data_IF_913579504254
#
_entry.id   IF_913579504254
#
_cell.length_a   1.000
_cell.length_b   1.000
_cell.length_c   1.000
_cell.angle_alpha   90.00
_cell.angle_beta   90.00
_cell.angle_gamma   90.00
#
_symmetry.space_group_name_H-M   'P 1'
#
loop_
_entity.id
_entity.type
_entity.pdbx_description
1 polymer ?
#
# COMPACT_ATOMS: atom_id res chain seq x y z
N UNK A 1 26.94 -16.87 -4.39
CA UNK A 1 25.90 -17.54 -2.96
C UNK A 1 24.81 -18.59 -3.69
N UNK A 2 25.30 -19.72 -2.74
CA UNK A 2 23.85 -20.74 -2.99
C UNK A 2 22.80 -20.61 -2.95
N UNK A 3 21.64 -21.19 -3.94
CA UNK A 3 20.22 -21.02 -3.14
C UNK A 3 19.37 -22.31 -3.81
N UNK A 4 18.12 -22.95 -3.23
CA UNK A 4 17.82 -23.75 -3.90
C UNK A 4 16.17 -23.23 -3.92
N UNK A 5 15.65 -23.44 -4.81
CA UNK A 5 13.91 -23.09 -5.70
C UNK A 5 13.21 -24.45 -6.21
N UNK A 6 11.91 -24.34 -5.58
CA UNK A 6 11.12 -25.53 -6.05
C UNK A 6 10.62 -24.89 -8.22
N UNK A 7 11.16 -26.11 -8.77
CA UNK A 7 10.94 -26.27 -10.32
C UNK A 7 10.05 -27.22 -10.39
N UNK A 8 9.54 -27.32 -11.77
CA UNK A 8 9.35 -28.46 -12.78
C UNK A 8 9.84 -28.33 -13.44
N UNK A 9 10.33 -29.60 -13.35
CA UNK A 9 11.70 -29.89 -14.11
C UNK A 9 10.77 -30.76 -15.72
N UNK A 10 10.82 -29.45 -16.68
CA UNK A 10 10.03 -29.92 -17.99
C UNK A 10 11.31 -30.71 -18.83
N UNK A 11 11.86 -31.23 -18.53
CA UNK A 11 13.20 -31.62 -19.47
C UNK A 11 13.30 -32.74 -19.38
N UNK A 12 12.13 -33.42 -18.72
CA UNK A 12 11.79 -35.16 -18.97
C UNK A 12 10.53 -35.32 -19.09
N UNK A 13 9.90 -35.82 -20.40
CA UNK A 13 8.86 -36.80 -20.57
C UNK A 13 8.40 -37.59 -19.32
N UNK A 14 7.47 -37.86 -18.78
CA UNK A 14 7.16 -38.67 -18.13
C UNK A 14 6.88 -39.87 -19.41
N UNK A 15 7.14 -41.16 -19.31
CA UNK A 15 6.37 -42.19 -20.00
C UNK A 15 5.37 -42.47 -20.71
N UNK A 16 4.15 -42.22 -19.80
CA UNK A 16 2.29 -42.49 -19.80
C UNK A 16 2.16 -41.30 -20.83
N UNK A 17 1.24 -42.03 -21.86
CA UNK A 17 1.14 -41.81 -23.08
C UNK A 17 -0.47 -40.83 -23.25
N UNK A 18 -0.66 -40.48 -21.67
CA UNK A 18 -2.03 -40.19 -21.56
C UNK A 18 -2.38 -38.85 -20.60
N UNK A 19 -0.75 -38.50 -20.16
CA UNK A 19 -0.68 -37.24 -19.28
C UNK A 19 0.46 -36.49 -19.10
N UNK A 20 0.77 -35.87 -20.05
CA UNK A 20 2.39 -35.21 -19.57
C UNK A 20 2.63 -34.41 -18.35
N UNK A 21 2.66 -35.25 -17.35
CA UNK A 21 3.18 -34.72 -16.03
C UNK A 21 5.02 -34.66 -15.87
N UNK A 22 5.13 -33.58 -15.46
CA UNK A 22 6.77 -33.22 -14.96
C UNK A 22 6.80 -33.25 -13.53
N UNK A 23 7.82 -33.78 -13.37
CA UNK A 23 8.47 -33.89 -12.07
C UNK A 23 8.47 -32.70 -11.06
N UNK A 24 8.55 -32.44 -9.62
CA UNK A 24 8.58 -30.92 -9.42
C UNK A 24 10.32 -31.34 -9.07
N UNK A 25 10.38 -30.36 -8.62
CA UNK A 25 12.41 -30.60 -8.18
C UNK A 25 12.71 -29.60 -7.43
N UNK A 26 13.53 -29.69 -6.52
CA UNK A 26 14.18 -28.86 -5.64
C UNK A 26 15.91 -28.71 -6.60
N UNK A 27 15.93 -27.40 -7.45
CA UNK A 27 16.67 -26.72 -8.03
C UNK A 27 17.59 -25.80 -6.87
N UNK A 28 19.17 -27.04 -7.00
CA UNK A 28 20.08 -26.74 -6.18
C UNK A 28 21.05 -25.61 -6.97
N UNK A 29 21.13 -23.87 -7.06
CA UNK A 29 22.01 -23.35 -8.02
C UNK A 29 23.49 -23.39 -6.54
N UNK A 30 24.63 -24.03 -7.04
CA UNK A 30 25.86 -23.61 -6.58
C UNK A 30 27.06 -24.20 -7.20
N UNK A 31 27.72 -23.47 -8.12
CA UNK A 31 28.83 -23.69 -8.91
C UNK A 31 27.96 -23.81 -10.46
N UNK A 32 27.69 -25.17 -10.31
CA UNK A 32 26.79 -25.66 -11.64
C UNK A 32 25.35 -26.33 -10.85
N UNK A 33 24.49 -25.54 -11.25
CA UNK A 33 23.14 -25.97 -10.89
C UNK A 33 22.68 -27.82 -10.87
N UNK A 34 22.25 -28.51 -9.79
CA UNK A 34 21.69 -29.39 -9.61
C UNK A 34 20.53 -29.47 -8.94
N UNK A 35 19.58 -30.77 -9.31
CA UNK A 35 18.23 -30.85 -9.50
C UNK A 35 18.25 -32.07 -8.94
N UNK A 36 17.12 -32.26 -7.44
CA UNK A 36 16.75 -33.00 -6.52
C UNK A 36 15.50 -33.08 -6.83
N UNK A 37 15.19 -34.26 -7.86
CA UNK A 37 13.83 -34.53 -7.85
C UNK A 37 13.25 -35.27 -6.97
N UNK A 38 11.31 -35.09 -6.65
CA UNK A 38 11.18 -35.28 -5.85
C UNK A 38 9.48 -36.25 -6.68
N UNK A 39 8.90 -36.99 -5.65
CA UNK A 39 8.33 -37.80 -5.52
C UNK A 39 6.72 -37.77 -6.54
N UNK A 40 6.98 -36.27 -6.46
CA UNK A 40 5.19 -35.53 -6.68
C UNK A 40 5.81 -35.28 -8.48
N UNK A 41 4.85 -35.03 -9.35
CA UNK A 41 4.14 -34.60 -10.50
C UNK A 41 3.30 -33.68 -10.51
N UNK A 42 3.54 -33.32 -12.00
CA UNK A 42 1.69 -31.95 -12.28
C UNK A 42 2.31 -31.45 -13.90
N UNK A 43 0.92 -30.98 -14.52
CA UNK A 43 0.78 -30.78 -15.73
C UNK A 43 1.68 -28.83 -15.79
N UNK A 44 2.17 -28.76 -16.70
CA UNK A 44 2.53 -27.40 -16.81
C UNK A 44 1.68 -25.99 -16.64
N UNK A 45 0.39 -26.27 -16.84
CA UNK A 45 -0.95 -25.71 -16.46
C UNK A 45 -0.85 -25.86 -14.56
N UNK A 46 -0.98 -27.13 -14.48
CA UNK A 46 -1.20 -27.58 -13.02
C UNK A 46 0.08 -26.63 -11.76
N UNK A 47 1.16 -26.53 -12.29
CA UNK A 47 2.33 -25.90 -11.44
C UNK A 47 1.97 -24.16 -11.88
N UNK A 48 1.91 -23.50 -10.50
CA UNK A 48 2.44 -22.23 -10.34
C UNK A 48 3.86 -21.93 -10.21
N UNK A 49 4.56 -21.36 -10.66
CA UNK A 49 6.04 -20.97 -10.95
C UNK A 49 6.53 -19.63 -9.93
N UNK A 50 5.03 -19.07 -9.60
CA UNK A 50 5.44 -18.01 -9.15
C UNK A 50 5.27 -18.22 -7.43
N UNK A 51 4.42 -18.80 -7.20
CA UNK A 51 4.02 -19.44 -5.98
C UNK A 51 4.73 -20.55 -5.28
N UNK A 52 5.25 -21.41 -6.51
CA UNK A 52 6.19 -22.63 -6.59
C UNK A 52 5.08 -23.97 -5.75
N UNK A 53 3.71 -23.74 -6.24
CA UNK A 53 2.83 -24.77 -5.54
C UNK A 53 2.09 -25.16 -6.98
N UNK A 54 1.41 -26.56 -6.57
CA UNK A 54 -0.01 -27.33 -7.45
C UNK A 54 -1.06 -26.07 -6.93
N UNK A 55 -1.63 -25.90 -8.06
CA UNK A 55 -3.18 -25.67 -8.00
C UNK A 55 -3.90 -26.44 -8.32
N UNK A 56 -5.19 -26.47 -7.29
CA UNK A 56 -5.86 -27.05 -6.72
C UNK A 56 -7.26 -27.12 -8.29
N UNK A 57 -7.10 -26.48 -8.84
CA UNK A 57 -7.84 -25.79 -10.12
C UNK A 57 -7.70 -26.37 -11.42
N UNK A 58 -6.69 -27.35 -11.80
CA UNK A 58 -5.56 -27.89 -12.60
C UNK A 58 -6.29 -29.75 -12.76
N UNK A 59 -6.91 -30.00 -13.53
CA UNK A 59 -7.19 -31.33 -14.03
C UNK A 59 -6.15 -32.33 -13.33
N UNK A 60 -5.24 -32.36 -14.01
CA UNK A 60 -3.89 -32.71 -13.37
C UNK A 60 -3.46 -33.19 -11.97
N UNK A 61 -4.35 -32.82 -10.67
CA UNK A 61 -4.38 -32.52 -9.50
C UNK A 61 -5.16 -32.66 -9.01
N UNK A 62 -6.35 -33.15 -10.13
CA UNK A 62 -7.91 -33.54 -9.54
C UNK A 62 -8.43 -34.85 -8.41
N UNK A 63 -7.39 -35.62 -8.39
CA UNK A 63 -7.06 -36.60 -7.26
C UNK A 63 -5.72 -36.60 -6.42
N UNK A 64 -5.15 -35.53 -6.38
CA UNK A 64 -4.01 -35.27 -5.67
C UNK A 64 -4.72 -33.94 -4.38
N UNK A 65 -4.27 -34.53 -3.10
CA UNK A 65 -4.31 -33.49 -2.07
C UNK A 65 -3.00 -32.81 -1.97
N UNK A 66 -3.56 -31.45 -2.74
CA UNK A 66 -2.47 -30.26 -3.36
C UNK A 66 -2.02 -30.01 -2.32
N UNK A 67 -2.66 -29.54 -0.75
CA UNK A 67 -2.43 -28.86 0.35
C UNK A 67 -0.99 -29.67 1.02
N UNK A 68 -1.88 -30.89 1.26
CA UNK A 68 -0.79 -32.04 1.98
C UNK A 68 0.70 -32.16 0.85
N UNK A 69 0.79 -32.23 -0.28
CA UNK A 69 1.63 -32.10 -1.98
C UNK A 69 2.25 -30.72 -1.11
N UNK A 70 1.75 -29.30 -1.43
CA UNK A 70 2.70 -28.46 -1.33
C UNK A 70 3.16 -28.16 0.18
N UNK A 71 2.93 -29.01 1.30
CA UNK A 71 3.40 -28.89 2.83
C UNK A 71 4.46 -30.09 2.29
N UNK A 72 4.41 -30.76 1.86
CA UNK A 72 5.89 -31.59 1.75
C UNK A 72 6.89 -31.53 0.65
N UNK A 73 6.48 -30.73 -0.11
CA UNK A 73 7.55 -30.30 -1.26
C UNK A 73 8.24 -28.89 -0.73
N UNK A 74 7.36 -27.75 0.12
CA UNK A 74 7.76 -27.03 0.93
C UNK A 74 9.14 -27.40 2.17
N UNK A 75 8.71 -28.65 2.92
CA UNK A 75 9.86 -29.08 3.98
C UNK A 75 11.11 -29.48 2.92
N UNK A 76 10.95 -30.12 1.81
CA UNK A 76 11.76 -30.43 1.53
C UNK A 76 12.89 -29.40 0.91
N UNK A 77 12.23 -27.98 0.44
CA UNK A 77 12.74 -26.96 -0.03
C UNK A 77 13.15 -26.52 1.23
N UNK A 78 12.38 -25.93 2.39
CA UNK A 78 12.89 -25.97 3.83
C UNK A 78 14.11 -25.99 4.23
N UNK A 79 13.98 -27.68 4.24
CA UNK A 79 15.45 -28.56 4.39
C UNK A 79 16.81 -27.94 3.47
N UNK A 80 16.53 -28.05 2.55
CA UNK A 80 17.82 -27.66 1.57
C UNK A 80 18.12 -26.53 1.93
N UNK A 81 17.59 -25.29 1.86
CA UNK A 81 18.05 -24.22 1.94
C UNK A 81 18.55 -23.90 3.70
N UNK A 82 17.87 -24.12 4.78
CA UNK A 82 18.13 -24.44 5.84
C UNK A 82 20.02 -25.07 5.57
N UNK A 83 20.23 -25.89 5.16
CA UNK A 83 21.49 -26.81 5.04
C UNK A 83 22.40 -25.82 4.17
N UNK A 84 22.12 -25.01 3.45
CA UNK A 84 22.62 -23.94 2.67
C UNK A 84 22.87 -22.77 3.60
N UNK A 85 21.69 -22.60 4.35
CA UNK A 85 22.20 -21.41 5.16
C UNK A 85 23.49 -21.76 6.24
N UNK A 86 23.07 -22.55 6.78
CA UNK A 86 24.13 -23.73 8.15
C UNK A 86 25.49 -23.72 7.40
N UNK A 87 26.08 -24.48 6.22
CA UNK A 87 27.37 -24.40 5.87
C UNK A 87 27.61 -23.31 5.21
N UNK A 88 26.99 -21.54 5.03
CA UNK A 88 27.62 -20.60 5.09
C UNK A 88 28.77 -20.21 4.01
N UNK A 89 30.09 -20.01 5.15
CA UNK A 89 31.11 -19.61 3.96
C UNK A 89 31.70 -20.88 3.48
N UNK A 90 31.37 -22.16 4.34
CA UNK A 90 32.15 -23.78 3.80
C UNK A 90 31.15 -24.01 2.52
N UNK A 91 30.30 -23.35 1.83
CA UNK A 91 29.61 -23.44 0.63
C UNK A 91 30.87 -23.23 -0.10
N UNK A 92 31.53 -22.49 -0.23
CA UNK A 92 32.88 -21.67 -0.90
C UNK A 92 34.04 -23.07 -1.36
N UNK A 93 34.20 -23.60 -0.24
CA UNK A 93 34.70 -25.47 -0.44
C UNK A 93 34.40 -26.44 -1.00
N UNK A 94 32.89 -26.81 -0.84
CA UNK A 94 32.11 -27.85 -1.27
C UNK A 94 31.89 -27.77 -3.29
N UNK A 95 31.70 -29.17 -3.40
CA UNK A 95 31.17 -28.89 -4.49
C UNK A 95 29.37 -29.17 -4.88
N UNK A 96 29.04 -28.87 -5.70
CA UNK A 96 27.49 -29.06 -5.85
C UNK A 96 26.82 -30.62 -5.72
N UNK A 97 27.31 -31.40 -5.55
CA UNK A 97 26.87 -32.86 -5.80
C UNK A 97 27.54 -33.27 -4.02
N UNK A 98 28.22 -32.55 -3.52
CA UNK A 98 28.18 -32.67 -1.74
C UNK A 98 27.18 -31.80 -1.20
N UNK A 99 26.82 -30.46 -2.06
CA UNK A 99 25.58 -30.10 -1.01
C UNK A 99 24.85 -30.29 -1.57
N UNK A 100 24.37 -31.61 -2.31
CA UNK A 100 22.76 -32.00 -2.72
C UNK A 100 23.24 -33.52 -1.98
N UNK A 101 24.52 -33.78 -2.00
CA UNK A 101 24.19 -35.19 -1.11
C UNK A 101 23.89 -34.71 0.87
N UNK A 102 23.81 -34.14 0.89
CA UNK A 102 23.46 -33.09 2.30
C UNK A 102 22.33 -33.09 2.41
N UNK A 103 21.72 -32.19 1.82
CA UNK A 103 20.19 -32.46 1.77
C UNK A 103 19.62 -33.46 1.72
N UNK A 104 19.98 -34.15 0.39
CA UNK A 104 19.17 -35.94 0.66
C UNK A 104 19.37 -36.52 2.36
N UNK A 105 20.63 -36.36 3.19
CA UNK A 105 20.87 -37.06 3.91
C UNK A 105 20.19 -36.55 4.91
N UNK A 106 19.89 -35.18 5.18
CA UNK A 106 18.84 -34.72 5.93
C UNK A 106 17.30 -35.05 5.59
N UNK A 107 17.05 -35.73 4.62
CA UNK A 107 15.78 -35.83 4.26
C UNK A 107 15.09 -37.05 4.34
N UNK A 108 16.16 -37.78 5.06
CA UNK A 108 15.85 -39.40 5.59
C UNK A 108 16.16 -39.82 6.54
N UNK A 109 17.20 -38.57 7.21
CA UNK A 109 16.82 -38.04 9.30
C UNK A 109 15.51 -38.21 9.44
N UNK A 110 14.66 -38.30 9.74
CA UNK A 110 13.12 -38.32 10.35
C UNK A 110 13.30 -36.76 11.39
N UNK A 111 13.41 -35.72 10.23
CA UNK A 111 13.27 -34.64 10.97
C UNK A 111 12.87 -34.33 12.78
N UNK A 112 14.48 -34.59 13.22
CA UNK A 112 13.95 -33.93 14.43
C UNK A 112 13.20 -33.02 15.15
N UNK A 113 12.75 -32.99 15.99
CA UNK A 113 12.09 -31.91 16.96
C UNK A 113 12.72 -30.29 16.43
N UNK A 114 14.20 -30.39 16.67
CA UNK A 114 14.77 -29.31 17.30
C UNK A 114 14.74 -28.53 15.67
N UNK A 115 14.50 -28.94 14.73
CA UNK A 115 14.44 -28.34 13.39
C UNK A 115 13.18 -27.63 13.36
N UNK A 116 12.23 -28.15 13.88
CA UNK A 116 10.51 -27.87 13.62
C UNK A 116 10.97 -26.24 14.57
N UNK A 117 11.42 -26.59 15.45
CA UNK A 117 11.68 -25.35 16.51
C UNK A 117 12.85 -24.52 15.49
N UNK A 118 13.69 -24.69 14.80
CA UNK A 118 14.69 -23.49 13.81
C UNK A 118 13.82 -23.06 12.96
N UNK A 119 12.93 -23.79 12.00
CA UNK A 119 11.94 -23.44 11.01
C UNK A 119 11.06 -22.16 10.79
N UNK A 120 11.26 -21.53 12.44
CA UNK A 120 10.23 -20.09 12.10
C UNK A 120 10.95 -19.04 11.97
N UNK A 121 12.74 -19.06 11.72
CA UNK A 121 13.20 -18.64 12.43
C UNK A 121 13.59 -17.15 13.13
N UNK A 122 12.63 -17.21 14.28
CA UNK A 122 12.28 -16.33 15.32
C UNK A 122 12.45 -14.63 15.14
N UNK A 123 11.77 -14.64 13.63
CA UNK A 123 11.81 -13.08 12.97
C UNK A 123 10.40 -12.29 13.34
N UNK A 124 10.68 -11.26 14.12
CA UNK A 124 9.71 -10.94 14.49
C UNK A 124 9.08 -9.66 13.01
N UNK A 125 8.26 -8.77 13.36
CA UNK A 125 7.57 -8.18 12.80
C UNK A 125 8.31 -6.84 13.07
N UNK A 126 8.61 -6.92 13.90
CA UNK A 126 9.34 -5.07 14.30
C UNK A 126 10.61 -5.40 13.81
N UNK A 127 11.50 -6.52 14.15
CA UNK A 127 12.83 -6.13 13.19
C UNK A 127 12.60 -6.37 11.60
N UNK A 128 11.75 -7.21 10.87
CA UNK A 128 11.11 -7.26 9.70
C UNK A 128 10.68 -5.97 8.95
N UNK A 129 9.86 -5.31 10.10
CA UNK A 129 9.09 -3.92 10.12
C UNK A 129 10.30 -3.10 9.92
N UNK A 130 11.26 -2.98 10.60
CA UNK A 130 12.25 -1.82 10.72
C UNK A 130 13.11 -1.49 9.18
N UNK A 131 13.52 -2.78 8.49
CA UNK A 131 13.88 -2.81 7.59
C UNK A 131 12.96 -2.23 6.32
N UNK A 132 11.96 -2.37 6.86
CA UNK A 132 11.02 -1.67 5.54
C UNK A 132 10.71 0.19 5.92
N UNK A 133 10.46 0.16 6.89
CA UNK A 133 10.47 1.43 7.84
C UNK A 133 12.14 2.53 6.91
N UNK A 134 12.91 1.56 6.82
CA UNK A 134 14.49 2.42 6.53
C UNK A 134 14.50 2.64 5.38
N UNK A 135 13.97 1.39 4.55
CA UNK A 135 14.12 1.46 3.08
C UNK A 135 12.57 2.82 2.16
N UNK A 136 11.92 2.67 3.28
CA UNK A 136 10.85 4.27 2.81
C UNK A 136 11.00 5.58 3.39
N UNK A 137 12.19 5.61 4.50
CA UNK A 137 12.97 7.23 4.82
C UNK A 137 13.83 7.41 3.79
N UNK A 138 14.82 6.10 3.41
CA UNK A 138 15.74 6.18 2.08
C UNK A 138 14.82 7.03 0.92
N UNK A 139 14.04 6.31 0.89
CA UNK A 139 13.47 6.69 -0.77
C UNK A 139 12.41 7.82 -0.53
N UNK A 140 12.35 8.88 0.63
CA UNK A 140 12.05 9.89 1.07
C UNK A 140 10.50 9.38 0.68
N UNK A 141 10.16 8.35 1.48
CA UNK A 141 8.38 8.20 2.17
C UNK A 141 8.10 8.14 3.37
N UNK A 142 8.35 9.12 4.19
CA UNK A 142 8.19 9.37 5.72
C UNK A 142 6.80 8.66 6.02
N UNK A 143 5.51 9.26 5.43
CA UNK A 143 4.35 9.08 5.90
C UNK A 143 4.38 7.45 5.60
N UNK A 144 4.66 6.72 4.78
CA UNK A 144 4.47 5.39 4.46
C UNK A 144 5.24 4.79 5.72
N UNK A 145 6.78 4.77 5.64
CA UNK A 145 7.41 4.60 6.98
C UNK A 145 6.92 4.77 8.42
N UNK A 146 6.27 5.98 9.06
CA UNK A 146 5.38 6.21 10.06
C UNK A 146 3.87 4.93 9.83
N UNK A 147 3.28 4.37 8.89
CA UNK A 147 2.54 3.82 8.63
C UNK A 147 2.64 2.61 9.11
N UNK A 148 3.89 1.85 8.25
CA UNK A 148 4.30 0.69 9.42
C UNK A 148 4.68 0.61 10.89
N UNK A 149 5.21 1.82 11.05
CA UNK A 149 5.58 1.50 12.36
C UNK A 149 4.52 1.75 13.27
N UNK A 150 3.21 2.85 13.11
CA UNK A 150 1.88 2.85 13.95
C UNK A 150 1.28 1.52 13.48
N UNK A 151 1.76 0.49 13.26
CA UNK A 151 1.00 -0.67 12.66
C UNK A 151 1.54 -1.81 13.52
N UNK A 152 2.84 -1.92 13.49
CA UNK A 152 3.91 -2.35 14.42
C UNK A 152 3.25 -1.99 15.64
N UNK A 153 3.16 -1.10 15.88
CA UNK A 153 3.27 -0.01 17.81
C UNK A 153 1.62 -1.01 17.99
N UNK A 154 0.73 -1.33 17.22
CA UNK A 154 -0.36 -1.56 17.49
C UNK A 154 -0.67 -3.08 18.10
N UNK A 155 0.14 -4.05 16.83
CA UNK A 155 0.12 -5.02 16.98
C UNK A 155 1.26 -5.65 18.19
N UNK A 156 1.73 -4.77 18.62
CA UNK A 156 2.87 -4.79 20.15
C UNK A 156 1.68 -4.57 21.11
N UNK A 157 1.17 -3.57 21.12
CA UNK A 157 0.24 -3.44 22.08
C UNK A 157 -0.85 -4.37 22.50
N UNK A 158 -1.59 -5.33 21.71
CA UNK A 158 -2.21 -6.27 21.00
C UNK A 158 -1.41 -7.64 21.89
N UNK A 159 -0.69 -7.86 22.34
CA UNK A 159 0.43 -8.82 22.38
C UNK A 159 1.04 -8.68 23.38
N UNK A 160 0.45 -7.86 24.17
CA UNK A 160 0.74 -7.36 26.24
C UNK A 160 2.28 -6.99 25.58
N UNK A 161 2.62 -5.93 25.24
CA UNK A 161 3.59 -5.57 24.50
C UNK A 161 4.87 -6.31 24.27
N UNK A 162 4.59 -7.20 24.00
CA UNK A 162 6.06 -8.32 23.56
C UNK A 162 6.11 -8.58 21.68
N UNK A 163 7.22 -8.58 21.90
CA UNK A 163 7.39 -8.45 20.10
C UNK A 163 6.90 -9.78 19.40
N UNK A 164 5.65 -9.64 18.22
CA UNK A 164 5.32 -10.10 17.83
C UNK A 164 6.29 -10.84 16.63
N UNK A 165 5.94 -12.64 16.77
CA UNK A 165 7.07 -13.65 15.81
C UNK A 165 6.46 -13.52 14.82
N UNK A 166 6.85 -13.30 13.29
CA UNK A 166 5.80 -13.72 12.25
C UNK A 166 5.11 -15.14 12.12
N UNK A 167 5.92 -16.14 13.17
CA UNK A 167 4.66 -17.61 12.90
C UNK A 167 3.57 -17.44 13.56
N UNK A 168 3.24 -16.51 14.86
CA UNK A 168 2.09 -16.25 15.69
C UNK A 168 1.67 -15.80 14.87
N UNK A 169 1.31 -14.73 13.84
CA UNK A 169 0.51 -14.08 12.74
C UNK A 169 -0.41 -15.05 12.16
N UNK A 170 -1.68 -15.97 13.14
CA UNK A 170 -2.29 -16.54 12.37
C UNK A 170 -3.73 -15.87 12.16
N UNK A 171 -4.56 -16.50 10.99
CA UNK A 171 -5.97 -15.99 11.24
C UNK A 171 -6.55 -15.92 12.37
N UNK A 172 -6.61 -16.64 13.34
CA UNK A 172 -7.34 -16.51 14.86
C UNK A 172 -6.71 -15.33 15.14
N UNK A 173 -5.51 -14.85 15.19
CA UNK A 173 -4.39 -13.51 15.91
C UNK A 173 -5.07 -12.41 15.31
N UNK A 174 -5.17 -12.70 13.92
CA UNK A 174 -5.70 -10.90 13.04
C UNK A 174 -7.19 -11.35 13.49
N UNK A 175 -8.45 -12.30 13.78
CA UNK A 175 -9.48 -12.09 14.37
C UNK A 175 -9.27 -11.71 15.59
N UNK A 176 -8.13 -12.21 16.58
CA UNK A 176 -8.54 -11.39 18.28
C UNK A 176 -8.29 -9.98 17.92
N UNK A 177 -6.97 -9.56 17.11
CA UNK A 177 -6.58 -8.22 16.85
C UNK A 177 -7.80 -7.61 16.76
N UNK A 178 -8.62 -8.14 15.72
CA UNK A 178 -9.77 -7.09 15.43
C UNK A 178 -10.90 -6.88 16.31
N UNK A 179 -11.48 -7.89 17.11
CA UNK A 179 -12.25 -8.09 17.56
C UNK A 179 -12.03 -7.57 18.97
N UNK A 180 -10.92 -7.13 19.33
CA UNK A 180 -10.43 -6.33 20.42
C UNK A 180 -9.97 -4.77 20.20
N UNK A 181 -9.75 -4.45 19.00
CA UNK A 181 -9.69 -3.23 18.47
C UNK A 181 -11.18 -2.58 18.16
N UNK A 182 -12.04 -3.68 17.86
CA UNK A 182 -13.43 -3.00 17.89
C UNK A 182 -14.36 -2.91 19.08
N UNK A 183 -13.92 -3.77 20.53
CA UNK A 183 -14.44 -3.71 21.52
C UNK A 183 -13.77 -1.98 22.21
N UNK A 184 -12.36 -1.86 21.48
CA UNK A 184 -11.85 -0.74 22.05
C UNK A 184 -12.58 0.28 21.51
N UNK A 185 -13.41 0.46 20.99
CA UNK A 185 -14.35 1.30 19.90
C UNK A 185 -13.28 2.04 18.53
N UNK A 186 -12.50 1.54 18.12
CA UNK A 186 -11.56 1.70 16.97
C UNK A 186 -12.48 1.56 15.59
N UNK A 187 -12.53 2.03 14.89
CA UNK A 187 -12.89 1.97 13.37
C UNK A 187 -12.55 0.84 12.42
N UNK A 188 -13.70 0.19 11.61
CA UNK A 188 -13.15 -0.92 10.68
C UNK A 188 -12.02 -0.09 10.08
N UNK A 189 -11.70 0.91 9.43
CA UNK A 189 -11.08 1.86 8.73
C UNK A 189 -9.95 1.74 9.26
N UNK A 190 -9.42 1.89 10.46
CA UNK A 190 -8.01 2.28 11.52
C UNK A 190 -7.57 0.83 11.33
N UNK A 191 -8.96 -0.66 11.89
CA UNK A 191 -8.07 -2.08 11.38
C UNK A 191 -7.83 -2.28 10.32
N UNK A 192 -8.44 -1.87 9.44
CA UNK A 192 -8.10 -2.50 8.09
C UNK A 192 -6.61 -1.57 7.23
N UNK A 193 -6.44 -0.43 7.85
CA UNK A 193 -5.05 0.47 7.92
C UNK A 193 -4.02 -0.62 8.41
N UNK A 194 -4.31 -0.98 9.73
CA UNK A 194 -2.91 -1.74 10.64
C UNK A 194 -2.83 -2.38 9.66
N UNK A 195 -3.82 -3.88 9.44
CA UNK A 195 -3.64 -5.28 9.16
C UNK A 195 -3.22 -5.23 8.03
N UNK A 196 -3.53 -3.99 6.92
CA UNK A 196 -3.09 -3.97 5.26
C UNK A 196 -1.17 -3.59 5.51
N UNK A 197 -0.84 -2.53 6.29
CA UNK A 197 0.74 -2.76 6.90
C UNK A 197 1.04 -4.38 7.50
N UNK A 198 0.93 -4.52 8.21
CA UNK A 198 1.13 -5.84 8.55
C UNK A 198 0.85 -7.06 7.43
N UNK A 199 0.27 -7.06 6.69
CA UNK A 199 0.32 -8.01 5.19
C UNK A 199 1.15 -7.60 4.20
N UNK A 200 1.58 -6.19 4.58
CA UNK A 200 2.86 -5.80 3.37
C UNK A 200 4.41 -6.51 3.86
N UNK A 201 4.45 -6.48 5.39
CA UNK A 201 5.54 -6.80 5.78
C UNK A 201 6.06 -8.18 6.04
N UNK A 202 4.55 -8.86 6.28
CA UNK A 202 4.53 -10.36 6.08
C UNK A 202 4.71 -10.46 4.85
N UNK A 203 4.35 -10.50 3.80
CA UNK A 203 4.41 -10.81 2.35
C UNK A 203 5.92 -10.21 1.95
N UNK A 204 6.17 -9.01 2.15
CA UNK A 204 7.31 -8.96 1.96
C UNK A 204 8.45 -9.96 2.58
N UNK A 205 8.39 -10.31 3.56
CA UNK A 205 9.25 -11.46 4.37
C UNK A 205 9.28 -12.53 3.83
N UNK A 206 8.08 -13.03 2.95
CA UNK A 206 7.74 -13.97 2.21
C UNK A 206 8.68 -14.38 1.24
N UNK A 207 8.52 -13.09 0.39
CA UNK A 207 9.32 -12.40 -0.75
C UNK A 207 10.62 -12.37 -1.08
N UNK A 208 11.29 -11.64 0.23
CA UNK A 208 12.23 -11.81 0.08
C UNK A 208 13.17 -13.41 1.30
N UNK A 209 12.73 -14.23 1.04
CA UNK A 209 13.12 -15.51 2.10
C UNK A 209 13.16 -15.27 3.34
N UNK A 210 12.82 -14.35 3.97
CA UNK A 210 12.94 -14.03 5.42
C UNK A 210 12.32 -15.15 6.31
N UNK A 211 11.22 -15.35 5.68
CA UNK A 211 10.15 -16.18 6.07
C UNK A 211 9.19 -17.14 5.75
N UNK A 212 9.19 -17.87 6.07
CA UNK A 212 8.34 -19.46 5.33
C UNK A 212 7.61 -19.70 6.55
N UNK A 213 6.04 -19.38 6.09
CA UNK A 213 5.19 -20.05 7.30
C UNK A 213 4.32 -21.14 6.32
N UNK A 214 4.15 -22.35 7.40
CA UNK A 214 3.29 -23.33 7.04
C UNK A 214 2.27 -23.10 6.31
N UNK A 215 1.43 -21.74 6.60
CA UNK A 215 0.47 -21.25 5.89
C UNK A 215 0.04 -20.16 5.81
N UNK A 216 -0.20 -19.24 5.03
CA UNK A 216 -0.11 -17.79 4.57
C UNK A 216 -1.54 -17.08 5.77
N UNK A 217 -1.90 -16.62 6.32
CA UNK A 217 -3.25 -16.58 7.25
C UNK A 217 -3.90 -15.24 5.88
N UNK A 218 -3.37 -14.70 5.86
CA UNK A 218 -3.49 -13.52 4.67
C UNK A 218 -4.03 -14.15 3.49
N UNK A 219 -4.17 -15.31 2.95
CA UNK A 219 -4.76 -16.24 2.29
C UNK A 219 -6.25 -16.44 2.80
N UNK A 220 -6.22 -16.58 3.82
CA UNK A 220 -7.76 -16.59 4.55
C UNK A 220 -8.53 -15.73 5.38
N UNK A 221 -7.64 -14.97 5.63
CA UNK A 221 -7.86 -13.78 6.64
C UNK A 221 -8.56 -12.63 5.66
N UNK A 222 -9.92 -12.19 6.10
CA UNK A 222 -10.38 -11.28 4.65
C UNK A 222 -10.49 -9.78 5.84
N UNK A 223 -9.74 -9.31 5.25
CA UNK A 223 -9.70 -7.24 5.96
C UNK A 223 -11.04 -6.63 5.94
N UNK A 224 -11.56 -6.44 6.62
CA UNK A 224 -12.60 -5.61 7.22
C UNK A 224 -12.82 -4.05 5.93
N UNK A 225 -13.86 -4.68 5.33
CA UNK A 225 -14.35 -4.11 4.10
C UNK A 225 -14.65 -2.23 5.07
N UNK A 226 -14.10 -1.13 4.46
CA UNK A 226 -14.12 0.14 5.56
C UNK A 226 -15.38 0.50 4.65
N UNK A 227 -16.55 1.10 5.60
CA UNK A 227 -17.84 1.23 5.82
C UNK A 227 -17.58 2.14 4.75
N UNK A 228 -18.53 2.69 4.38
CA UNK A 228 -19.01 4.03 3.51
C UNK A 228 -18.51 5.30 4.50
N UNK A 229 -17.84 6.03 3.92
CA UNK A 229 -17.06 7.53 4.64
C UNK A 229 -18.58 8.12 4.47
N UNK A 230 -18.72 8.97 5.23
CA UNK A 230 -19.41 10.16 5.87
C UNK A 230 -18.96 10.77 3.92
N UNK A 231 -20.26 11.51 3.37
CA UNK A 231 -19.74 12.73 2.08
C UNK A 231 -19.02 13.87 2.48
N UNK A 232 -17.59 14.01 2.09
CA UNK A 232 -16.93 14.51 2.47
C UNK A 232 -16.42 15.70 1.66
N UNK A 233 -17.34 16.22 1.19
CA UNK A 233 -17.60 17.12 -0.17
C UNK A 233 -18.40 18.62 0.46
N UNK A 234 -17.83 19.67 0.08
CA UNK A 234 -18.69 20.99 0.35
C UNK A 234 -19.51 21.49 -0.57
N UNK A 235 -20.49 22.11 -1.08
CA UNK A 235 -21.47 22.37 -1.93
C UNK A 235 -21.02 23.87 -2.66
N UNK A 236 -21.18 24.50 -3.46
CA UNK A 236 -20.52 25.13 -4.55
C UNK A 236 -20.22 26.35 -3.59
N UNK A 237 -22.16 26.80 -2.86
CA UNK A 237 -22.38 27.61 -2.49
C UNK A 237 -21.41 27.82 -0.83
N UNK A 238 -21.34 26.98 -0.10
CA UNK A 238 -20.26 27.05 0.61
C UNK A 238 -18.69 27.03 0.52
N UNK A 239 -17.82 26.90 -0.69
CA UNK A 239 -17.27 27.66 -1.46
C UNK A 239 -17.02 28.94 -1.57
N UNK A 240 -18.13 29.27 -1.88
CA UNK A 240 -18.35 30.77 -2.59
C UNK A 240 -18.44 31.72 -0.84
N UNK A 241 -19.01 30.90 -0.11
CA UNK A 241 -19.47 31.64 1.33
C UNK A 241 -17.55 32.02 2.25
N UNK A 242 -17.02 30.75 2.07
CA UNK A 242 -15.30 30.95 2.22
C UNK A 242 -14.40 31.85 1.39
N UNK A 243 -14.80 32.13 0.05
CA UNK A 243 -14.28 32.96 -0.50
C UNK A 243 -14.30 34.37 -0.15
N UNK A 244 -15.71 34.89 0.24
CA UNK A 244 -16.15 35.84 0.36
C UNK A 244 -15.79 36.74 1.57
N UNK A 245 -15.54 35.63 2.79
CA UNK A 245 -14.71 35.49 3.94
C UNK A 245 -13.32 36.89 3.78
N UNK A 246 -13.23 37.60 4.85
CA UNK A 246 -12.35 39.16 4.49
C UNK A 246 -11.16 38.65 6.15
N UNK A 247 -10.29 38.65 5.83
CA UNK A 247 -8.60 38.53 6.86
C UNK A 247 -7.85 39.36 7.02
N UNK A 248 -7.24 39.72 7.61
CA UNK A 248 -6.02 40.50 7.15
C UNK A 248 -5.00 39.91 6.95
N UNK A 249 -4.46 40.47 5.71
CA UNK A 249 -3.10 39.62 5.48
C UNK A 249 -1.96 39.20 6.22
N UNK A 250 -1.30 38.35 5.44
CA UNK A 250 0.13 37.68 6.39
C UNK A 250 -0.45 37.29 7.92
N UNK A 251 -1.82 36.83 7.92
CA UNK A 251 -2.19 36.01 9.13
C UNK A 251 -2.33 34.63 8.56
N UNK A 252 -2.39 33.49 9.47
CA UNK A 252 -2.39 31.99 9.63
C UNK A 252 -3.40 31.97 8.98
N UNK A 253 -4.88 32.54 8.80
CA UNK A 253 -6.29 32.35 8.88
C UNK A 253 -6.22 32.72 7.35
N UNK A 254 -6.04 34.08 6.71
CA UNK A 254 -5.28 34.66 5.67
C UNK A 254 -4.80 33.02 4.71
N UNK A 255 -3.57 33.17 4.95
CA UNK A 255 -2.88 32.31 4.47
C UNK A 255 -3.62 30.77 4.11
N UNK A 256 -4.38 29.97 5.16
CA UNK A 256 -5.08 28.95 5.13
C UNK A 256 -6.32 29.35 4.46
N UNK A 257 -7.17 30.28 4.14
CA UNK A 257 -8.07 30.32 3.11
C UNK A 257 -7.09 30.43 1.79
N UNK A 258 -6.47 30.87 1.55
CA UNK A 258 -5.83 30.98 0.17
C UNK A 258 -5.29 29.78 -0.14
N UNK A 259 -4.98 29.04 0.90
CA UNK A 259 -4.04 27.74 0.44
C UNK A 259 -5.19 26.88 -0.08
N UNK A 260 -6.67 26.73 0.80
CA UNK A 260 -7.77 26.24 0.36
C UNK A 260 -8.50 26.55 -1.54
N UNK A 261 -8.63 27.83 -1.21
CA UNK A 261 -8.56 28.63 -2.65
C UNK A 261 -8.01 27.74 -3.59
N UNK A 262 -6.56 27.93 -3.98
CA UNK A 262 -5.51 27.43 -4.01
C UNK A 262 -5.28 25.97 -4.62
N UNK A 263 -5.98 24.86 -3.69
CA UNK A 263 -6.44 23.84 -3.64
C UNK A 263 -7.29 23.78 -4.70
N UNK A 264 -8.52 24.41 -4.22
CA UNK A 264 -9.54 24.23 -4.91
C UNK A 264 -9.75 24.81 -6.84
N UNK A 265 -9.05 25.86 -7.14
CA UNK A 265 -8.87 26.36 -8.44
C UNK A 265 -8.23 25.08 -8.98
N UNK A 266 -7.00 24.54 -8.68
CA UNK A 266 -6.01 23.43 -9.27
C UNK A 266 -6.79 21.74 -8.70
N UNK A 267 -8.18 22.06 -9.19
CA UNK A 267 -8.50 20.85 -9.59
C UNK A 267 -8.40 19.92 -8.59
N UNK A 268 -8.85 20.74 -7.26
CA UNK A 268 -8.69 19.70 -5.63
C UNK A 268 -6.89 19.20 -5.38
N UNK A 269 -6.44 19.66 -6.12
CA UNK A 269 -4.97 19.98 -5.47
C UNK A 269 -4.89 19.34 -4.14
N UNK A 270 -3.77 18.00 -3.91
CA UNK A 270 -4.06 17.96 -2.09
C UNK A 270 -3.10 18.84 -1.36
N UNK A 271 -2.84 19.49 -0.03
CA UNK A 271 -1.96 20.07 0.48
C UNK A 271 -0.93 20.25 0.37
N UNK A 272 -0.12 18.36 0.74
CA UNK A 272 0.89 17.98 0.25
C UNK A 272 1.50 18.49 -0.99
N UNK A 273 0.82 18.52 -1.86
CA UNK A 273 1.45 19.10 -3.28
C UNK A 273 1.26 20.24 -3.31
N UNK A 274 0.63 20.83 -2.53
CA UNK A 274 0.11 22.65 -2.50
C UNK A 274 1.78 23.06 -1.81
N UNK A 275 1.99 22.39 -0.85
CA UNK A 275 3.39 22.68 -0.01
C UNK A 275 4.86 22.39 -0.46
N UNK A 276 4.88 21.59 -1.81
CA UNK A 276 5.70 21.31 -2.57
C UNK A 276 5.99 22.23 -3.96
N UNK A 277 4.92 22.99 -4.26
CA UNK A 277 4.90 24.55 -5.33
C UNK A 277 6.04 25.06 -5.15
N UNK A 278 7.08 24.99 -6.13
CA UNK A 278 7.92 26.24 -6.21
C UNK A 278 7.96 27.29 -7.16
N UNK A 279 8.02 28.14 -7.58
CA UNK A 279 8.14 29.11 -8.21
C UNK A 279 8.18 28.60 -9.97
N UNK A 280 9.62 27.87 -9.85
CA UNK A 280 9.88 27.22 -10.94
C UNK A 280 8.53 26.02 -11.60
N UNK A 281 7.70 25.45 -10.70
CA UNK A 281 6.26 24.72 -11.51
C UNK A 281 5.34 25.63 -12.13
N UNK A 282 5.42 26.97 -12.30
CA UNK A 282 4.24 27.99 -13.01
C UNK A 282 5.71 27.89 -14.54
N UNK A 283 4.75 27.99 -15.36
CA UNK A 283 5.41 28.27 -16.99
C UNK A 283 3.96 28.90 -18.21
N UNK A 284 4.14 30.55 -17.84
CA UNK A 284 2.98 30.80 -18.64
C UNK A 284 1.75 30.84 -17.49
N UNK A 285 0.72 31.07 -18.52
CA UNK A 285 -0.77 30.48 -17.66
C UNK A 285 -0.88 29.23 -17.43
N UNK A 286 -0.10 28.36 -16.47
CA UNK A 286 0.39 26.75 -16.33
C UNK A 286 0.62 26.84 -14.31
N UNK A 287 0.10 25.68 -14.27
CA UNK A 287 1.65 24.79 -13.14
C UNK A 287 1.38 23.88 -13.32
N UNK A 288 2.53 23.42 -13.26
CA UNK A 288 3.22 21.87 -13.49
C UNK A 288 3.39 21.19 -12.59
N UNK A 289 2.98 20.40 -12.11
CA UNK A 289 3.02 19.29 -10.72
C UNK A 289 3.13 18.07 -11.00
N UNK A 290 3.81 17.01 -10.10
CA UNK A 290 4.34 15.58 -10.07
C UNK A 290 2.91 15.35 -8.74
N UNK A 291 1.80 14.82 -8.40
CA UNK A 291 1.25 14.02 -8.11
C UNK A 291 1.90 13.20 -6.91
N UNK A 292 2.36 14.00 -5.27
CA UNK A 292 2.84 13.08 -4.21
C UNK A 292 2.68 11.33 -4.05
N UNK A 293 1.47 11.35 -4.27
CA UNK A 293 1.02 9.75 -3.77
C UNK A 293 1.35 9.11 -5.21
N UNK A 294 1.27 9.84 -6.82
CA UNK A 294 1.24 8.81 -7.67
C UNK A 294 2.71 8.99 -8.66
N UNK A 295 3.05 10.21 -8.83
CA UNK A 295 4.17 10.80 -8.87
C UNK A 295 3.52 11.31 -10.74
N UNK A 296 2.63 11.06 -10.94
CA UNK A 296 1.55 11.87 -12.38
C UNK A 296 1.93 13.26 -12.99
N UNK A 297 1.91 13.85 -13.48
CA UNK A 297 2.46 14.86 -13.74
C UNK A 297 0.66 15.32 -14.47
N UNK A 298 0.85 16.60 -13.58
CA UNK A 298 -0.36 17.19 -13.85
C UNK A 298 0.19 18.53 -14.08
N UNK A 299 -0.76 19.41 -15.44
CA UNK A 299 -0.74 20.88 -15.96
C UNK A 299 -1.86 21.16 -15.85
N UNK A 300 -1.49 22.40 -15.10
CA UNK A 300 -3.23 23.06 -14.29
C UNK A 300 -3.29 24.73 -15.04
N UNK A 301 -4.41 25.02 -15.84
CA UNK A 301 -4.59 26.34 -16.20
C UNK A 301 -4.48 27.03 -14.84
N UNK A 302 -3.92 28.34 -14.80
CA UNK A 302 -4.40 29.40 -13.81
C UNK A 302 -5.61 30.31 -14.20
N UNK A 303 -5.97 30.11 -13.41
CA UNK A 303 -7.57 31.05 -13.17
C UNK A 303 -7.27 32.06 -12.92
N UNK A 304 -8.26 33.14 -12.85
CA UNK A 304 -7.85 34.39 -12.42
C UNK A 304 -7.87 34.76 -10.97
N UNK A 305 -9.30 33.78 -10.47
CA UNK A 305 -8.76 33.92 -9.03
C UNK A 305 -7.77 33.59 -8.47
N UNK A 306 -6.77 32.44 -9.13
CA UNK A 306 -5.91 31.69 -8.82
C UNK A 306 -4.56 32.73 -9.00
N UNK A 307 -4.33 33.62 -10.28
CA UNK A 307 -3.57 34.70 -10.57
C UNK A 307 -3.58 35.51 -9.20
N UNK A 308 -4.17 36.16 -9.04
CA UNK A 308 -4.95 37.10 -7.78
C UNK A 308 -3.72 36.82 -6.68
N UNK A 309 -4.50 35.16 -6.22
CA UNK A 309 -3.27 34.59 -4.88
C UNK A 309 -2.17 34.63 -5.17
N UNK A 310 -1.33 34.20 -6.41
CA UNK A 310 -0.09 33.97 -6.85
C UNK A 310 0.87 35.16 -6.70
N UNK A 311 0.72 36.34 -7.15
CA UNK A 311 0.78 37.10 -7.67
C UNK A 311 1.47 37.95 -6.20
N UNK A 312 0.37 37.62 -5.55
CA UNK A 312 1.04 38.34 -3.75
C UNK A 312 2.06 37.05 -3.17
N UNK A 313 2.21 35.83 -3.47
CA UNK A 313 3.06 34.54 -3.27
C UNK A 313 4.22 34.86 -3.78
N UNK A 314 4.15 35.36 -4.82
CA UNK A 314 5.72 34.94 -5.90
C UNK A 314 6.54 36.21 -5.91
N UNK A 315 5.79 37.37 -5.60
CA UNK A 315 6.70 38.66 -5.45
C UNK A 315 7.96 38.47 -4.55
N UNK A 316 8.90 39.01 -4.97
CA UNK A 316 10.37 39.18 -4.31
C UNK A 316 10.89 37.49 -4.68
N UNK A 317 10.38 36.60 -4.87
CA UNK A 317 10.66 34.95 -4.67
C UNK A 317 11.41 34.55 -6.04
N UNK A 318 12.94 33.44 -5.71
CA UNK A 318 13.50 32.85 -6.75
C UNK A 318 12.84 31.56 -6.77
N UNK A 319 12.76 31.14 -8.85
CA UNK A 319 12.89 30.33 -8.78
C UNK A 319 12.49 28.84 -7.76
N UNK A 320 13.37 28.93 -7.53
CA UNK A 320 13.38 28.04 -6.32
C UNK A 320 12.62 27.42 -4.57
N UNK A 321 12.34 28.74 -4.62
CA UNK A 321 11.48 29.01 -3.76
C UNK A 321 10.19 28.22 -3.65
N UNK A 322 9.96 28.08 -2.46
CA UNK A 322 8.16 27.39 -2.34
C UNK A 322 7.15 28.73 -2.49
N UNK A 323 6.26 28.70 -2.77
CA UNK A 323 5.15 29.45 -3.83
C UNK A 323 4.29 29.98 -2.12
N UNK A 324 4.03 28.55 -0.87
CA UNK A 324 3.52 29.00 -0.11
C UNK A 324 4.42 29.33 0.80
N UNK A 325 3.98 30.00 2.32
CA UNK A 325 4.92 29.75 3.07
C UNK A 325 4.81 28.20 4.60
N UNK A 326 3.99 27.33 3.78
CA UNK A 326 3.75 26.04 4.15
C UNK A 326 5.15 25.45 4.15
N UNK A 327 5.78 25.33 2.72
CA UNK A 327 6.70 25.33 2.76
C UNK A 327 7.21 23.40 2.81
N UNK A 328 7.45 22.72 1.86
CA UNK A 328 7.82 21.05 2.01
C UNK A 328 8.55 20.52 0.97
N UNK A 329 10.00 20.10 1.09
CA UNK A 329 10.50 20.09 -0.13
C UNK A 329 10.27 18.35 -0.22
N UNK A 330 9.70 17.87 0.59
CA UNK A 330 9.37 16.03 0.55
C UNK A 330 10.66 15.24 0.67
N UNK A 331 11.37 15.62 1.87
CA UNK A 331 12.42 14.88 2.76
C UNK A 331 11.80 14.81 3.65
N UNK A 332 12.76 13.50 4.62
CA UNK A 332 12.57 13.40 6.21
C UNK A 332 12.53 14.08 6.88
N UNK A 333 13.55 15.26 7.10
CA UNK A 333 14.25 15.99 7.68
C UNK A 333 12.67 17.26 8.28
N UNK A 334 12.36 17.46 7.14
CA UNK A 334 11.46 18.81 6.86
C UNK A 334 9.80 17.79 7.50
N UNK A 335 9.79 16.81 7.13
CA UNK A 335 8.25 16.37 7.29
C UNK A 335 7.56 16.51 8.59
N UNK A 336 8.38 16.91 9.56
CA UNK A 336 7.78 17.12 10.95
C UNK A 336 7.69 18.43 10.77
N UNK A 337 7.92 18.72 10.13
CA UNK A 337 7.40 20.58 10.24
C UNK A 337 6.21 20.46 9.30
N UNK A 338 6.32 20.34 8.29
CA UNK A 338 5.52 19.85 7.27
C UNK A 338 3.76 19.46 7.73
N UNK A 339 3.87 18.36 8.52
CA UNK A 339 2.86 17.94 9.91
C UNK A 339 2.25 18.71 10.46
N UNK A 340 3.34 19.07 11.44
CA UNK A 340 2.79 20.19 12.31
C UNK A 340 2.18 21.30 11.35
N UNK A 341 2.52 22.00 10.35
CA UNK A 341 1.83 22.88 9.65
C UNK A 341 0.75 22.66 9.02
N UNK A 342 0.02 21.09 8.59
CA UNK A 342 -1.00 20.75 8.18
C UNK A 342 -1.98 20.81 9.10
N UNK A 343 -1.35 20.48 11.13
CA UNK A 343 -1.94 20.12 11.80
C UNK A 343 -3.13 22.03 12.11
N UNK A 344 -2.46 22.64 12.17
CA UNK A 344 -2.28 23.72 12.08
C UNK A 344 -3.29 24.70 11.32
N UNK A 345 -3.37 24.46 10.06
CA UNK A 345 -3.70 24.42 8.35
C UNK A 345 -5.35 23.78 9.05
N UNK A 346 -5.56 22.35 9.14
CA UNK A 346 -6.62 22.10 9.61
C UNK A 346 -7.03 22.17 11.32
N UNK A 347 -6.45 23.13 12.33
CA UNK A 347 -7.23 23.55 12.98
C UNK A 347 -7.74 24.90 12.79
N UNK A 348 -7.13 25.49 11.71
CA UNK A 348 -7.90 27.13 11.43
C UNK A 348 -8.80 26.81 9.90
N UNK A 349 -8.74 25.91 9.49
CA UNK A 349 -10.22 25.03 8.77
C UNK A 349 -11.57 25.03 9.54
N UNK A 350 -11.39 24.77 10.56
CA UNK A 350 -12.74 25.04 11.78
C UNK A 350 -12.54 25.88 11.54
N UNK A 351 -11.99 26.85 12.15
CA UNK A 351 -12.41 28.26 12.29
C UNK A 351 -13.10 29.00 11.31
N UNK A 352 -12.61 28.52 9.67
CA UNK A 352 -12.99 28.88 8.59
C UNK A 352 -14.38 28.16 7.86
N UNK A 353 -14.77 27.70 8.74
CA UNK A 353 -15.82 26.74 8.34
C UNK A 353 -16.70 27.67 9.43
N UNK A 354 -16.23 27.62 10.35
CA UNK A 354 -17.18 28.45 11.50
C UNK A 354 -17.72 29.73 11.40
N UNK A 355 -16.62 30.92 10.32
CA UNK A 355 -17.37 31.81 10.11
C UNK A 355 -18.01 32.17 9.06
N UNK A 356 -17.75 30.93 7.94
CA UNK A 356 -18.56 30.79 6.74
C UNK A 356 -20.03 30.36 6.81
N UNK A 357 -20.49 30.07 8.50
CA UNK A 357 -21.59 29.17 8.75
C UNK A 357 -21.33 27.70 8.19
N UNK A 358 -20.89 27.10 8.31
CA UNK A 358 -19.80 25.74 7.67
C UNK A 358 -20.65 24.70 9.05
N UNK A 359 -21.47 24.07 9.24
CA UNK A 359 -21.75 22.68 10.75
C UNK A 359 -20.75 21.80 10.21
N UNK A 360 -20.34 21.76 9.58
CA UNK A 360 -19.38 20.22 9.23
C UNK A 360 -17.57 20.45 9.56
N UNK A 361 -17.20 19.69 9.90
CA UNK A 361 -15.90 19.87 10.55
C UNK A 361 -14.66 19.46 9.35
N UNK A 362 -14.32 20.76 8.75
CA UNK A 362 -13.84 19.98 7.66
C UNK A 362 -12.43 20.42 7.49
N UNK A 363 -11.69 19.25 6.96
CA UNK A 363 -10.22 19.33 6.72
C UNK A 363 -10.01 19.64 5.21
N UNK A 364 -8.10 19.75 4.93
CA UNK A 364 -7.86 20.47 3.56
C UNK A 364 -7.75 18.63 2.78
N UNK A 365 -8.30 17.69 2.95
CA UNK A 365 -9.13 16.29 2.30
C UNK A 365 -10.02 16.76 1.89
N UNK A 366 -11.35 17.85 2.35
CA UNK A 366 -12.45 18.58 1.56
C UNK A 366 -12.82 18.82 0.44
N UNK A 367 -11.63 19.54 -0.30
CA UNK A 367 -11.39 20.02 -1.26
C UNK A 367 -11.23 19.09 -2.05
N UNK A 368 -10.39 18.33 -2.59
CA UNK A 368 -10.90 17.12 -3.53
C UNK A 368 -12.05 17.22 -3.79
N UNK A 369 -12.17 16.41 -2.59
CA UNK A 369 -14.11 15.94 -3.13
C UNK A 369 -15.03 16.76 -3.39
N UNK A 370 -14.96 18.07 -2.58
CA UNK A 370 -15.94 19.20 -2.98
C UNK A 370 -15.79 19.52 -4.71
N UNK A 371 -14.41 19.39 -5.09
CA UNK A 371 -14.32 19.86 -6.76
C UNK A 371 -14.53 18.55 -7.37
N UNK A 372 -14.35 17.50 -7.10
CA UNK A 372 -15.19 16.33 -7.92
C UNK A 372 -16.75 16.20 -7.85
N UNK A 373 -17.10 16.49 -6.66
CA UNK A 373 -18.49 16.21 -6.33
C UNK A 373 -19.27 17.36 -7.02
N UNK A 374 -18.66 18.99 -6.86
CA UNK A 374 -19.60 20.08 -7.93
C UNK A 374 -19.24 19.65 -9.16
N UNK A 375 -18.11 19.18 -9.90
CA UNK A 375 -18.07 18.55 -11.27
C UNK A 375 -18.65 17.86 -11.75
N UNK A 376 -19.41 17.00 -10.81
CA UNK A 376 -20.34 15.93 -11.03
C UNK A 376 -21.73 16.07 -11.14
N UNK A 377 -21.98 17.01 -10.17
CA UNK A 377 -23.44 17.79 -10.37
C UNK A 377 -23.48 18.71 -11.45
N UNK A 378 -22.37 19.56 -12.19
CA UNK A 378 -22.42 20.10 -12.92
C UNK A 378 -22.51 19.36 -14.44
N UNK A 379 -22.71 18.08 -14.42
CA UNK A 379 -22.47 17.08 -15.31
C UNK A 379 -21.38 16.82 -16.37
N UNK A 380 -20.62 16.93 -15.58
CA UNK A 380 -19.40 16.78 -16.08
C UNK A 380 -18.71 14.97 -15.68
N UNK A 381 -18.16 14.68 -17.17
CA UNK A 381 -18.12 12.99 -16.79
C UNK A 381 -17.44 12.59 -16.06
N UNK A 382 -17.23 11.37 -15.92
CA UNK A 382 -16.65 10.60 -14.44
C UNK A 382 -15.10 10.39 -14.87
N UNK A 383 -14.48 10.68 -17.12
CA UNK A 383 -13.66 10.25 -17.42
C UNK A 383 -12.96 11.42 -17.27
N UNK A 384 -13.37 12.46 -17.42
CA UNK A 384 -13.05 14.38 -17.26
C UNK A 384 -12.62 14.16 -15.94
N UNK A 385 -13.60 14.22 -14.50
CA UNK A 385 -12.90 14.55 -13.38
C UNK A 385 -11.83 13.43 -12.89
N UNK A 386 -11.95 11.94 -13.35
CA UNK A 386 -10.88 11.24 -13.59
C UNK A 386 -9.26 11.43 -13.71
N UNK A 387 -9.35 12.42 -14.56
CA UNK A 387 -8.02 12.74 -16.05
C UNK A 387 -7.88 13.82 -15.21
N UNK A 388 -8.38 14.60 -14.51
CA UNK A 388 -8.65 16.02 -13.55
C UNK A 388 -7.87 15.80 -12.05
N UNK A 389 -8.40 15.09 -11.69
CA UNK A 389 -8.03 14.65 -10.44
C UNK A 389 -6.37 13.51 -10.63
N UNK A 390 -6.08 13.04 -11.87
CA UNK A 390 -4.77 12.63 -11.87
C UNK A 390 -4.62 10.85 -10.86
N UNK A 391 -6.26 10.48 -12.02
CA UNK A 391 -6.43 8.49 -11.46
C UNK A 391 -6.39 8.18 -12.70
N UNK A 392 -5.75 7.50 -12.30
CA UNK A 392 -5.24 6.02 -13.18
C UNK A 392 -6.53 4.57 -13.64
N UNK A 393 -7.39 5.31 -12.93
CA UNK A 393 -9.12 3.91 -12.63
C UNK A 393 -10.13 4.65 -12.31
N UNK A 394 -10.89 4.34 -13.24
CA UNK A 394 -12.31 5.31 -12.58
C UNK A 394 -12.83 4.63 -11.29
N UNK A 395 -12.63 3.53 -10.78
CA UNK A 395 -12.61 3.01 -9.62
C UNK A 395 -12.43 4.28 -8.27
N UNK A 396 -11.47 4.43 -8.82
CA UNK A 396 -10.76 5.41 -7.47
C UNK A 396 -11.63 6.61 -7.41
N UNK A 397 -12.47 7.13 -8.91
CA UNK A 397 -12.85 8.64 -9.03
C UNK A 397 -14.32 8.26 -8.65
N UNK A 398 -14.91 7.15 -8.71
CA UNK A 398 -16.19 6.76 -8.56
C UNK A 398 -16.32 7.15 -6.43
N UNK A 399 -14.97 6.51 -5.76
CA UNK A 399 -15.13 6.88 -4.43
C UNK A 399 -15.26 8.32 -4.24
N UNK A 400 -15.18 8.93 -5.08
CA UNK A 400 -15.26 10.05 -5.32
C UNK A 400 -16.56 10.87 -5.22
N UNK A 401 -17.15 10.12 -6.52
CA UNK A 401 -18.30 10.55 -7.07
C UNK A 401 -19.84 9.62 -6.48
N UNK A 402 -19.82 8.78 -5.27
CA UNK A 402 -20.29 7.63 -5.18
C UNK A 402 -21.69 7.99 -4.91
N UNK A 403 -22.52 8.90 -4.92
CA UNK A 403 -24.38 9.24 -5.03
C UNK A 403 -24.43 10.72 -5.81
N UNK A 404 -25.40 11.02 -6.61
CA UNK A 404 -25.99 12.09 -6.96
C UNK A 404 -26.50 12.71 -5.41
N UNK A 405 -27.02 14.24 -5.15
CA UNK A 405 -28.06 14.62 -4.48
C UNK A 405 -29.33 14.62 -4.92
N UNK A 406 -30.07 13.79 -4.11
CA UNK A 406 -31.70 13.25 -4.36
C UNK A 406 -32.32 14.36 -5.37
N UNK A 407 -31.54 15.75 -5.00
CA UNK A 407 -32.20 16.96 -6.22
C UNK A 407 -31.82 16.20 -7.45
N UNK A 408 -30.82 15.92 -7.73
CA UNK A 408 -30.75 15.86 -8.74
C UNK A 408 -30.69 14.50 -9.45
N UNK A 409 -31.20 13.32 -8.62
CA UNK A 409 -32.48 12.15 -9.20
C UNK A 409 -33.39 12.73 -8.44
N UNK A 410 -33.99 13.25 -8.75
CA UNK A 410 -35.41 14.35 -8.44
C UNK A 410 -35.74 14.92 -9.86
N UNK A 411 -34.98 16.07 -10.29
CA UNK A 411 -34.66 16.62 -11.14
C UNK A 411 -34.54 15.40 -12.94
N UNK A 412 -33.77 14.10 -12.63
CA UNK A 412 -33.45 13.36 -13.64
C UNK A 412 -34.89 12.73 -13.39
N UNK A 413 -34.92 12.62 -12.30
CA UNK A 413 -36.51 11.76 -12.69
C UNK A 413 -37.66 12.02 -13.40
N UNK A 414 -37.91 13.66 -13.05
CA UNK A 414 -38.85 14.39 -13.68
C UNK A 414 -38.85 14.43 -15.12
N UNK A 415 -37.27 14.72 -15.71
CA UNK A 415 -36.94 14.60 -17.13
C UNK A 415 -37.81 13.38 -17.64
N UNK A 416 -37.48 11.87 -17.13
CA UNK A 416 -38.40 10.45 -17.25
C UNK A 416 -39.42 10.15 -17.47
N UNK A 417 -39.95 10.77 -16.40
CA UNK A 417 -41.38 11.05 -16.37
C UNK A 417 -42.52 12.13 -16.48
N UNK A 418 -42.02 13.26 -16.74
CA UNK A 418 -42.73 14.12 -18.11
C UNK A 418 -42.39 13.94 -19.37
#
# INVERSE_FOLDING_TARGET
>A
MARARLILDTRKKSKSVNERLFPIAVRVFHKKPRMIRLSYSTSKVGWDAKNMMLKKSAFANKDVDCDKVNSAIYEKLHSAKSIINKLGDTLSSISADTLVENIKKSWDDKLDSKVKKDLSNEITLAEWGQVLIDRKLKSNKPATAKWYKDSIAAFTQFNDDKSVKLHQISVSFLKDFEMEHVSRGNSKNGISSYVRAIRAIYNSALKEDRFLPIKNPFLHYKIPSTARTKKKALSKEKIVAIRNLRYNENTNLWHTKNYLLSMFNCRGMNLIDLAKLKVKSINGSRIFYGRSKTGDPLSIRITDELAVILDYYIDGKDENDFIFPIGYDGSVETFTKYRSDRRLVNKLLKRIAEDAGIDEKITSYYIRHSWATIAKNMGISTEIISEGLGHHSLKTTEIYLKSFDNSVLDDANELIVG
#
